data_IF_252445684265
#
_entry.id   IF_252445684265
#
_cell.length_a   1.000
_cell.length_b   1.000
_cell.length_c   1.000
_cell.angle_alpha   90.00
_cell.angle_beta   90.00
_cell.angle_gamma   90.00
#
_symmetry.space_group_name_H-M   'P 1'
#
loop_
_entity.id
_entity.type
_entity.pdbx_description
1 polymer ?
#
# COMPACT_ATOMS: atom_id res chain seq x y z
N UNK A 1 -33.48 21.98 -89.09
CA UNK A 1 -33.95 22.44 -87.54
C UNK A 1 -34.73 21.04 -87.21
N UNK A 2 -34.52 20.29 -86.38
CA UNK A 2 -33.93 20.91 -85.02
C UNK A 2 -33.37 19.10 -84.29
N UNK A 3 -32.24 19.28 -83.63
CA UNK A 3 -31.18 18.64 -83.14
C UNK A 3 -31.90 17.26 -81.91
N UNK A 4 -32.06 16.02 -82.07
CA UNK A 4 -32.06 15.41 -80.91
C UNK A 4 -31.19 15.35 -79.88
N UNK A 5 -31.08 16.22 -78.45
CA UNK A 5 -30.02 16.06 -77.44
C UNK A 5 -30.20 14.90 -77.28
N UNK A 6 -29.23 14.42 -77.36
CA UNK A 6 -28.86 12.90 -76.18
C UNK A 6 -29.34 12.99 -74.49
N UNK A 7 -29.99 12.49 -73.85
CA UNK A 7 -30.34 12.81 -72.42
C UNK A 7 -29.28 12.21 -72.06
N UNK A 8 -28.94 12.80 -70.27
CA UNK A 8 -27.96 12.51 -69.63
C UNK A 8 -27.81 10.78 -69.32
N UNK A 9 -26.41 10.93 -69.82
CA UNK A 9 -25.93 9.47 -69.42
C UNK A 9 -25.73 9.37 -67.65
N UNK A 10 -26.99 8.39 -66.78
CA UNK A 10 -27.27 7.87 -65.79
C UNK A 10 -25.71 7.32 -65.27
N UNK A 11 -24.99 8.39 -64.41
CA UNK A 11 -23.71 7.47 -63.91
C UNK A 11 -24.16 6.87 -62.62
N UNK A 12 -24.23 5.24 -62.78
CA UNK A 12 -24.03 3.99 -61.82
C UNK A 12 -23.44 4.66 -60.62
N UNK A 13 -24.20 4.62 -59.29
CA UNK A 13 -23.46 5.15 -58.05
C UNK A 13 -23.46 3.78 -57.56
N UNK A 14 -21.69 3.43 -57.07
CA UNK A 14 -20.95 2.23 -56.68
C UNK A 14 -22.14 2.60 -55.05
N UNK A 15 -22.35 1.42 -55.19
CA UNK A 15 -22.94 0.44 -53.96
C UNK A 15 -21.96 0.28 -52.51
N UNK A 16 -21.51 0.91 -51.95
CA UNK A 16 -20.58 1.19 -50.96
C UNK A 16 -21.66 0.62 -49.65
N UNK A 17 -22.61 0.05 -49.71
CA UNK A 17 -23.45 -0.25 -49.07
C UNK A 17 -23.18 -1.36 -47.42
N UNK A 18 -21.97 -2.30 -48.12
CA UNK A 18 -21.60 -3.41 -47.49
C UNK A 18 -20.19 -3.03 -46.65
N UNK A 19 -19.39 -2.10 -47.22
CA UNK A 19 -18.17 -1.44 -46.99
C UNK A 19 -18.09 -0.86 -45.80
N UNK A 20 -19.15 -0.30 -44.97
CA UNK A 20 -18.53 0.52 -43.80
C UNK A 20 -18.70 -0.93 -42.60
N UNK A 21 -19.39 -1.87 -42.57
CA UNK A 21 -19.29 -3.18 -41.44
C UNK A 21 -18.10 -3.97 -41.75
N UNK A 22 -17.52 -3.79 -42.61
CA UNK A 22 -15.95 -4.60 -43.01
C UNK A 22 -15.13 -3.55 -42.47
N UNK A 23 -15.45 -2.44 -42.55
CA UNK A 23 -14.22 -1.24 -41.83
C UNK A 23 -14.65 -1.14 -40.35
N UNK A 24 -15.87 -1.15 -40.28
CA UNK A 24 -15.95 -1.35 -38.84
C UNK A 24 -15.39 -2.49 -37.75
N UNK A 25 -15.63 -3.67 -38.54
CA UNK A 25 -14.49 -4.89 -37.60
C UNK A 25 -13.33 -5.03 -37.97
N UNK A 26 -12.96 -4.52 -39.25
CA UNK A 26 -11.68 -4.41 -38.40
C UNK A 26 -10.67 -3.63 -38.12
N UNK A 27 -11.34 -1.94 -37.91
CA UNK A 27 -11.24 -1.30 -36.89
C UNK A 27 -11.14 -1.93 -35.29
N UNK A 28 -12.73 -2.41 -35.36
CA UNK A 28 -13.14 -2.98 -33.82
C UNK A 28 -11.81 -3.95 -33.32
N UNK A 29 -11.36 -4.77 -34.71
CA UNK A 29 -10.64 -5.44 -34.02
C UNK A 29 -9.13 -5.14 -33.51
N UNK A 30 -8.54 -4.31 -34.58
CA UNK A 30 -7.11 -3.37 -33.99
C UNK A 30 -7.39 -3.01 -32.94
N UNK A 31 -8.36 -2.14 -32.50
CA UNK A 31 -8.79 -0.96 -30.93
C UNK A 31 -8.79 -2.34 -29.83
N UNK A 32 -9.48 -3.27 -30.06
CA UNK A 32 -9.47 -4.64 -28.95
C UNK A 32 -8.03 -5.38 -28.96
N UNK A 33 -7.62 -5.44 -29.55
CA UNK A 33 -5.48 -5.47 -29.60
C UNK A 33 -5.09 -5.00 -29.41
N UNK A 34 -4.97 -3.58 -29.78
CA UNK A 34 -4.27 -2.24 -28.92
C UNK A 34 -4.52 -2.47 -27.13
N UNK A 35 -5.59 -2.55 -27.07
CA UNK A 35 -5.88 -2.54 -25.93
C UNK A 35 -5.34 -3.86 -25.18
N UNK A 36 -5.59 -5.08 -25.48
CA UNK A 36 -5.00 -6.12 -25.10
C UNK A 36 -3.21 -6.47 -24.84
N UNK A 37 -2.76 -5.79 -25.98
CA UNK A 37 -1.46 -5.87 -25.62
C UNK A 37 -0.91 -4.33 -24.85
N UNK A 38 -1.43 -3.80 -24.83
CA UNK A 38 -1.10 -2.30 -23.60
C UNK A 38 -1.77 -3.17 -22.24
N UNK A 39 -2.76 -4.29 -22.21
CA UNK A 39 -2.85 -4.54 -20.32
C UNK A 39 -1.56 -5.64 -20.89
N UNK A 40 -1.10 -6.29 -21.65
CA UNK A 40 0.00 -7.86 -21.55
C UNK A 40 1.05 -6.83 -21.12
N UNK A 41 1.70 -5.60 -21.95
CA UNK A 41 2.91 -5.16 -21.28
C UNK A 41 2.94 -4.57 -20.18
N UNK A 42 1.71 -4.06 -20.00
CA UNK A 42 1.49 -3.41 -18.88
C UNK A 42 1.85 -4.76 -17.67
N UNK A 43 1.17 -5.59 -17.75
CA UNK A 43 1.51 -6.64 -16.75
C UNK A 43 2.51 -7.02 -16.83
N UNK A 44 3.61 -7.79 -17.71
CA UNK A 44 4.71 -7.95 -17.95
C UNK A 44 5.74 -6.67 -17.28
N UNK A 45 5.56 -5.43 -17.77
CA UNK A 45 6.37 -4.27 -17.38
C UNK A 45 6.38 -4.37 -15.20
N UNK A 46 4.97 -4.66 -15.03
CA UNK A 46 4.77 -4.56 -13.57
C UNK A 46 5.53 -5.68 -12.43
N UNK A 47 4.99 -6.90 -13.01
CA UNK A 47 5.67 -8.34 -12.86
C UNK A 47 7.53 -7.87 -13.02
N UNK A 48 7.84 -7.40 -13.83
CA UNK A 48 9.13 -6.92 -14.32
C UNK A 48 10.06 -6.06 -12.98
N UNK A 49 9.31 -5.48 -12.66
CA UNK A 49 9.22 -4.20 -11.65
C UNK A 49 9.35 -4.73 -9.88
N UNK A 50 7.97 -6.01 -9.75
CA UNK A 50 7.98 -6.63 -8.44
C UNK A 50 9.34 -7.72 -8.23
N UNK A 51 9.59 -8.02 -9.41
CA UNK A 51 11.33 -8.79 -9.45
C UNK A 51 12.50 -8.46 -9.43
N UNK A 52 12.36 -6.78 -9.94
CA UNK A 52 13.62 -6.17 -9.66
C UNK A 52 13.35 -5.39 -7.96
N UNK A 53 12.07 -5.53 -7.77
CA UNK A 53 12.24 -4.58 -6.61
C UNK A 53 12.57 -5.76 -5.17
N UNK A 54 12.18 -6.79 -5.72
CA UNK A 54 12.62 -8.08 -4.59
C UNK A 54 13.55 -8.83 -4.81
N UNK A 55 14.51 -8.24 -6.13
CA UNK A 55 16.38 -8.40 -5.96
C UNK A 55 16.55 -7.62 -5.38
N UNK A 56 16.69 -6.29 -5.42
CA UNK A 56 17.06 -5.13 -4.61
C UNK A 56 16.55 -5.34 -2.95
N UNK A 57 15.68 -5.68 -2.80
CA UNK A 57 15.84 -5.80 -1.79
C UNK A 57 16.50 -6.86 -1.06
N UNK A 58 16.34 -8.04 -1.40
CA UNK A 58 17.22 -9.27 -1.00
C UNK A 58 18.62 -8.90 -1.21
N UNK A 59 18.86 -8.17 -2.24
CA UNK A 59 20.49 -7.87 -2.19
C UNK A 59 20.91 -6.68 -1.11
N UNK A 60 19.95 -5.82 -0.88
CA UNK A 60 20.15 -5.18 0.59
C UNK A 60 20.45 -5.62 2.34
N UNK A 61 18.75 -6.78 1.94
CA UNK A 61 19.16 -7.43 3.15
C UNK A 61 20.25 -8.37 3.43
N UNK A 62 20.96 -9.00 2.84
CA UNK A 62 22.11 -9.56 2.65
C UNK A 62 23.08 -8.59 3.05
N UNK A 63 23.24 -7.25 2.79
CA UNK A 63 24.05 -6.48 2.77
C UNK A 63 24.01 -5.19 3.70
N UNK A 64 22.68 -5.62 4.62
CA UNK A 64 22.68 -4.91 5.51
C UNK A 64 22.72 -5.38 6.96
N UNK A 65 24.03 -5.42 7.67
CA UNK A 65 24.52 -5.16 8.61
C UNK A 65 23.95 -4.60 10.19
N UNK A 66 23.41 -3.33 9.28
CA UNK A 66 22.50 -2.64 10.59
C UNK A 66 21.18 -3.56 10.88
N UNK A 67 20.68 -3.52 12.11
CA UNK A 67 19.28 -3.58 12.39
C UNK A 67 18.20 -2.48 11.46
N UNK A 68 17.31 -2.90 11.05
CA UNK A 68 16.41 -2.50 10.22
C UNK A 68 14.88 -2.65 10.44
N UNK A 69 13.96 -1.47 10.72
CA UNK A 69 12.92 -1.85 10.85
C UNK A 69 11.99 -1.92 9.71
N UNK A 70 10.81 -2.75 9.15
CA UNK A 70 9.71 -2.13 8.06
C UNK A 70 8.67 -1.82 8.14
N UNK A 71 8.34 -0.53 7.43
CA UNK A 71 7.27 0.59 7.87
C UNK A 71 6.41 0.15 6.54
N UNK A 72 5.01 -0.09 6.94
CA UNK A 72 3.81 0.17 6.65
C UNK A 72 2.89 0.17 7.01
N UNK A 73 1.99 1.31 6.82
CA UNK A 73 0.25 1.35 7.35
C UNK A 73 -0.35 0.31 7.27
N UNK A 74 -1.47 0.19 7.58
CA UNK A 74 -2.74 -0.29 7.37
C UNK A 74 -2.33 -2.02 7.79
N UNK A 75 -3.25 -2.73 7.25
CA UNK A 75 -3.20 -3.94 7.24
C UNK A 75 -2.54 -4.99 6.58
N UNK A 76 -1.48 -5.59 6.39
CA UNK A 76 -0.65 -6.44 5.77
C UNK A 76 -0.59 -7.66 5.81
N UNK A 77 -1.24 -8.53 6.75
CA UNK A 77 -1.54 -9.64 7.47
C UNK A 77 -1.48 -10.40 6.00
N UNK A 78 -2.01 -10.41 5.06
CA UNK A 78 -1.86 -11.14 3.69
C UNK A 78 -0.28 -11.67 2.95
N UNK A 79 0.49 -10.63 3.54
CA UNK A 79 1.72 -10.74 2.91
C UNK A 79 2.56 -10.39 4.10
N UNK A 80 2.28 -10.62 5.05
CA UNK A 80 3.72 -10.51 6.01
C UNK A 80 4.66 -11.25 5.88
N UNK A 81 3.75 -12.95 5.75
CA UNK A 81 5.47 -13.92 5.62
C UNK A 81 6.42 -13.58 4.76
N UNK A 82 5.66 -13.12 3.40
CA UNK A 82 6.77 -12.47 2.62
C UNK A 82 7.85 -11.32 3.37
N UNK A 83 7.37 -10.29 4.04
CA UNK A 83 7.85 -9.35 4.32
C UNK A 83 9.35 -9.81 5.57
N UNK A 84 8.18 -10.84 6.36
CA UNK A 84 9.13 -11.45 7.43
C UNK A 84 10.28 -11.95 6.38
N UNK A 85 10.21 -12.75 5.85
CA UNK A 85 11.00 -13.66 4.62
C UNK A 85 12.21 -12.75 4.66
N UNK A 86 11.90 -11.33 4.48
CA UNK A 86 13.16 -10.19 3.99
C UNK A 86 14.03 -10.03 5.20
N UNK A 87 14.16 -10.57 6.20
CA UNK A 87 15.16 -10.59 7.15
C UNK A 87 15.00 -9.56 8.33
N UNK A 88 13.50 -8.20 8.29
CA UNK A 88 13.94 -7.40 9.02
C UNK A 88 13.88 -7.84 10.80
N UNK A 89 14.42 -6.58 11.67
CA UNK A 89 14.31 -7.07 13.04
C UNK A 89 12.96 -6.58 13.48
N UNK A 90 12.61 -5.61 13.22
CA UNK A 90 11.03 -5.12 13.38
C UNK A 90 9.89 -4.76 12.73
N UNK A 91 8.59 -4.55 13.36
CA UNK A 91 7.62 -3.75 12.26
C UNK A 91 7.03 -2.17 13.15
N UNK A 92 7.14 -1.82 11.81
CA UNK A 92 6.55 -0.22 12.52
C UNK A 92 5.39 0.05 11.36
N UNK A 93 4.03 1.10 11.88
CA UNK A 93 3.93 0.70 12.85
C UNK A 93 2.86 -0.47 13.08
N UNK A 94 2.11 -0.33 14.37
CA UNK A 94 1.40 -1.68 14.32
C UNK A 94 0.13 -0.92 15.25
N UNK A 95 -0.90 -0.88 13.88
CA UNK A 95 -1.82 0.66 14.14
C UNK A 95 -2.91 0.01 15.13
N UNK A 96 -3.89 0.39 16.00
CA UNK A 96 -4.32 -0.21 16.72
C UNK A 96 -5.71 -0.27 15.67
N UNK A 97 -6.04 -1.64 16.36
CA UNK A 97 -7.66 -1.32 15.68
C UNK A 97 -7.73 -2.28 14.19
N UNK A 98 -6.44 -2.05 13.27
CA UNK A 98 -5.81 -2.81 11.94
C UNK A 98 -5.07 -3.62 11.72
N UNK A 99 -4.43 -3.66 13.27
CA UNK A 99 -3.43 -5.02 13.33
C UNK A 99 -3.58 -5.99 14.21
N UNK A 100 -3.67 -7.46 14.36
CA UNK A 100 -4.04 -8.11 15.51
C UNK A 100 -2.40 -8.36 15.90
N UNK A 101 -1.94 -7.68 17.06
CA UNK A 101 -0.66 -8.00 17.41
C UNK A 101 -0.80 -9.06 18.50
N UNK A 102 -1.52 -9.77 19.28
CA UNK A 102 -1.54 -11.18 20.08
C UNK A 102 -1.15 -12.31 18.96
N UNK A 103 -2.06 -11.93 18.17
CA UNK A 103 -1.51 -12.93 16.74
C UNK A 103 0.09 -12.42 16.29
N UNK A 104 0.13 -11.31 16.14
CA UNK A 104 1.95 -11.41 15.84
C UNK A 104 2.97 -11.38 16.73
N UNK A 105 2.36 -11.49 18.00
CA UNK A 105 3.48 -11.84 19.53
C UNK A 105 3.47 -13.24 19.16
N UNK A 106 2.42 -13.96 18.98
CA UNK A 106 2.97 -15.11 18.76
C UNK A 106 3.19 -16.37 17.48
N UNK A 107 2.79 -15.29 16.84
CA UNK A 107 3.66 -16.03 14.95
C UNK A 107 4.78 -15.78 14.92
N UNK A 108 5.23 -14.17 14.83
CA UNK A 108 6.56 -14.05 14.69
C UNK A 108 7.26 -13.42 16.70
N UNK A 109 7.66 -14.26 16.97
CA UNK A 109 8.10 -13.92 18.32
C UNK A 109 9.65 -13.11 18.37
N UNK A 110 10.25 -13.36 17.26
CA UNK A 110 11.55 -12.43 16.97
C UNK A 110 12.06 -11.02 16.76
N UNK A 111 10.37 -10.68 15.94
CA UNK A 111 10.29 -9.55 15.78
C UNK A 111 10.27 -8.19 16.81
N UNK A 112 10.56 -7.64 16.78
CA UNK A 112 10.63 -6.21 17.31
C UNK A 112 9.41 -5.47 17.29
N UNK A 113 8.55 -4.91 18.08
CA UNK A 113 7.36 -4.17 18.09
C UNK A 113 7.59 -2.89 18.02
N UNK A 114 7.17 -2.47 16.93
CA UNK A 114 7.34 -0.35 17.21
C UNK A 114 5.87 0.43 17.30
N UNK A 115 5.94 1.02 18.00
CA UNK A 115 4.30 1.56 17.91
C UNK A 115 3.54 1.57 19.64
N UNK A 116 2.01 1.59 20.31
CA UNK A 116 1.65 1.72 18.99
C UNK A 116 0.33 2.80 19.09
N UNK A 117 0.62 3.46 20.25
CA UNK A 117 -0.47 4.27 21.01
C UNK A 117 -1.35 5.18 19.90
N UNK A 118 -2.53 5.42 19.77
CA UNK A 118 -3.45 5.66 18.89
C UNK A 118 -3.40 7.04 18.95
N UNK A 119 -3.26 7.63 17.40
CA UNK A 119 -3.49 8.77 16.70
C UNK A 119 -4.43 10.07 16.92
N UNK A 120 -5.68 8.85 17.12
CA UNK A 120 -7.12 9.59 17.11
C UNK A 120 -7.01 9.99 18.80
N UNK A 121 -6.77 9.01 19.64
CA UNK A 121 -6.58 9.61 21.10
C UNK A 121 -5.62 10.69 21.47
N UNK A 122 -4.16 11.06 20.64
CA UNK A 122 -3.43 12.06 20.86
C UNK A 122 -4.21 12.94 20.31
N UNK A 123 -5.31 13.19 19.39
CA UNK A 123 -5.81 14.24 18.35
C UNK A 123 -6.87 14.52 19.75
N UNK A 124 -7.85 13.45 19.92
CA UNK A 124 -9.15 14.20 20.45
C UNK A 124 -9.15 13.58 22.33
N UNK A 125 -8.42 12.89 22.74
CA UNK A 125 -8.48 12.60 24.44
C UNK A 125 -7.84 13.80 25.25
N UNK A 126 -7.84 13.18 26.48
CA UNK A 126 -6.66 13.75 27.39
C UNK A 126 -5.33 13.19 27.65
N UNK A 127 -4.93 14.20 28.47
CA UNK A 127 -3.35 13.65 28.98
C UNK A 127 -3.36 12.50 29.64
N UNK A 128 -4.38 12.12 30.25
CA UNK A 128 -4.41 10.80 31.42
C UNK A 128 -4.96 10.18 30.77
N UNK A 129 -5.65 9.82 29.45
CA UNK A 129 -6.10 8.99 28.68
C UNK A 129 -5.14 8.42 27.98
N UNK A 130 -4.22 9.37 27.58
CA UNK A 130 -2.77 8.81 26.54
C UNK A 130 -1.68 8.04 27.50
N UNK A 131 -1.44 8.37 29.02
CA UNK A 131 -0.44 7.97 29.31
C UNK A 131 -1.70 6.79 29.98
N UNK A 132 -2.52 6.56 30.06
CA UNK A 132 -3.37 4.97 30.44
C UNK A 132 -3.04 4.05 29.03
N UNK A 133 -3.39 4.82 28.03
CA UNK A 133 -3.00 4.01 26.40
C UNK A 133 -1.58 3.24 26.72
N UNK A 134 -0.73 4.01 26.82
CA UNK A 134 0.95 3.83 27.17
C UNK A 134 0.92 2.95 28.05
N UNK A 135 0.86 3.19 28.86
CA UNK A 135 0.58 2.11 30.37
C UNK A 135 -0.10 0.33 29.86
N UNK A 136 -0.70 0.55 28.68
CA UNK A 136 -1.72 -0.74 28.01
C UNK A 136 -0.69 -1.29 27.21
N UNK A 137 -0.20 -0.39 26.51
CA UNK A 137 1.17 -0.78 25.18
C UNK A 137 2.31 -1.58 26.08
N UNK A 138 2.74 -0.94 27.03
CA UNK A 138 3.84 -1.54 27.73
C UNK A 138 3.32 -2.81 28.40
N UNK A 139 2.36 -2.99 29.25
CA UNK A 139 1.96 -4.50 29.88
C UNK A 139 1.14 -5.23 28.65
N UNK A 140 0.61 -5.06 27.06
CA UNK A 140 0.80 -6.08 26.20
C UNK A 140 2.44 -6.06 25.46
N UNK A 141 2.79 -5.56 24.65
CA UNK A 141 3.96 -5.74 24.35
C UNK A 141 5.61 -5.36 24.46
N UNK A 142 5.78 -5.18 25.82
CA UNK A 142 6.84 -5.25 27.01
C UNK A 142 7.17 -6.64 27.18
N UNK A 143 6.07 -7.66 27.87
CA UNK A 143 6.40 -8.76 28.68
C UNK A 143 7.66 -10.00 27.35
N UNK A 144 7.81 -9.11 25.93
CA UNK A 144 8.83 -9.78 25.32
C UNK A 144 9.90 -9.45 24.93
N UNK A 145 10.12 -8.57 25.82
CA UNK A 145 11.81 -7.76 25.62
C UNK A 145 11.95 -7.03 24.59
N UNK A 146 10.97 -6.79 23.29
CA UNK A 146 11.30 -6.87 22.45
C UNK A 146 10.01 -6.01 21.82
N UNK A 147 10.16 -4.57 22.40
CA UNK A 147 8.99 -3.41 22.48
C UNK A 147 9.61 -1.96 21.86
N UNK A 148 9.39 -1.19 21.21
CA UNK A 148 9.85 0.28 21.38
C UNK A 148 8.52 1.31 20.93
N UNK A 149 8.64 1.40 21.77
CA UNK A 149 7.00 2.29 22.66
C UNK A 149 7.28 3.52 21.53
N UNK A 150 6.24 4.01 20.74
CA UNK A 150 6.06 5.24 20.07
C UNK A 150 4.50 5.22 19.27
N UNK A 151 3.93 6.40 18.58
CA UNK A 151 2.40 6.51 18.15
C UNK A 151 2.34 5.06 17.33
N UNK A 152 0.83 4.92 16.70
CA UNK A 152 0.25 3.87 16.37
C UNK A 152 0.49 4.61 14.36
N UNK A 153 0.73 5.58 14.57
CA UNK A 153 1.34 5.86 13.10
C UNK A 153 2.02 7.46 13.20
N UNK A 154 1.80 8.04 12.10
CA UNK A 154 2.38 9.56 11.79
C UNK A 154 1.56 10.10 12.84
N UNK A 155 2.41 11.35 13.89
CA UNK A 155 1.40 12.20 14.83
C UNK A 155 0.97 12.88 13.82
N UNK A 156 -0.09 12.89 14.09
CA UNK A 156 -1.15 14.32 13.14
C UNK A 156 -0.47 16.39 13.27
N UNK A 157 -0.52 17.17 12.74
CA UNK A 157 -0.58 18.30 12.92
C UNK A 157 -1.89 18.83 13.99
N UNK A 158 -2.49 17.82 13.84
CA UNK A 158 -4.28 18.33 14.76
C UNK A 158 -4.22 17.65 16.39
N UNK A 159 -2.69 17.06 16.41
CA UNK A 159 -2.78 16.29 17.46
C UNK A 159 -2.59 17.14 18.74
N UNK A 160 -3.42 17.16 19.74
CA UNK A 160 -2.96 17.97 21.24
C UNK A 160 -1.40 18.08 21.86
N UNK A 161 -0.78 19.03 21.91
CA UNK A 161 0.58 19.16 22.00
C UNK A 161 0.40 18.27 23.51
N UNK A 162 -0.16 18.67 24.35
CA UNK A 162 -0.15 18.32 25.99
C UNK A 162 -0.41 16.11 25.83
N UNK A 163 -1.08 16.11 24.76
CA UNK A 163 -1.10 14.62 24.42
C UNK A 163 -0.27 13.82 24.08
N UNK A 164 0.92 14.98 23.12
CA UNK A 164 2.12 14.11 22.83
C UNK A 164 3.26 14.01 23.51
N UNK A 165 3.11 15.60 24.87
CA UNK A 165 3.90 15.32 25.78
C UNK A 165 3.66 14.87 26.75
N UNK A 166 2.41 14.29 27.55
CA UNK A 166 1.91 13.30 27.99
C UNK A 166 2.21 11.61 27.68
N UNK A 167 2.02 11.09 26.27
CA UNK A 167 2.86 10.39 25.36
C UNK A 167 4.43 9.81 26.07
N UNK A 168 5.14 10.77 25.69
CA UNK A 168 6.69 10.78 25.56
C UNK A 168 7.10 10.81 27.21
N UNK A 169 6.27 11.37 28.11
CA UNK A 169 6.74 11.85 29.78
C UNK A 169 6.63 9.78 30.20
N UNK A 170 5.21 9.58 29.77
CA UNK A 170 4.58 8.28 30.70
C UNK A 170 5.52 7.20 29.63
N UNK A 171 5.84 7.35 28.44
CA UNK A 171 7.02 6.35 28.09
C UNK A 171 8.25 6.16 28.45
N UNK A 172 8.59 7.03 28.77
CA UNK A 172 10.10 7.39 29.21
C UNK A 172 9.60 6.97 30.62
N UNK A 173 8.80 7.44 31.57
CA UNK A 173 7.98 6.82 32.96
C UNK A 173 8.35 5.51 33.35
N UNK A 174 7.37 4.53 32.15
CA UNK A 174 7.47 3.24 31.86
C UNK A 174 8.92 2.57 31.92
N UNK A 175 9.68 2.96 30.41
CA UNK A 175 10.94 2.40 30.38
C UNK A 175 12.03 2.69 31.47
N UNK A 176 12.05 3.50 32.36
CA UNK A 176 12.76 3.84 33.70
C UNK A 176 12.65 2.68 34.56
N UNK A 177 11.19 2.52 34.57
CA UNK A 177 10.58 1.79 35.81
C UNK A 177 10.67 -0.19 35.29
N UNK A 178 11.45 -0.22 34.42
CA UNK A 178 11.62 -1.69 34.13
C UNK A 178 13.16 -1.97 34.46
#
# INVERSE_FOLDING_TARGET
MIGLKSGPKRVKRRDESGQTLILFVLALGVLLGSVAMSVDVGLILHERRSLQNAADAAALAGAIELPWIWHSDGNYMAVIEDIVSLGMNALNPLEPGCMDIPHIMRTYPHLTLVGNVDVDLLAAGTPDQVRAAVRDCFATMNPTGRYIAASGNSIPPFAKPENVRAMFDEITHCAGAT
#
